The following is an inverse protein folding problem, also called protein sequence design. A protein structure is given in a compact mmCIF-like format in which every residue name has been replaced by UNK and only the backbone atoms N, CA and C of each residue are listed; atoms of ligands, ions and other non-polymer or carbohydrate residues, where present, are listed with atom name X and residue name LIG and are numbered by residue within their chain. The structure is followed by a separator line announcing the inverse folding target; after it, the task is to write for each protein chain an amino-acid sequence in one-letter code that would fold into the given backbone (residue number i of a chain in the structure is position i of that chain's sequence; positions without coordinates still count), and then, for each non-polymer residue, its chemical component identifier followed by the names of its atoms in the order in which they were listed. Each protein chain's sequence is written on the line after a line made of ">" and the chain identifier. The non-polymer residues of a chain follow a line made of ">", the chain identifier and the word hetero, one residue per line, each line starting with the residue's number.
data_IF_199107238060
#
_entry.id   IF_199107238060
#
_cell.length_a   1.000
_cell.length_b   1.000
_cell.length_c   1.000
_cell.angle_alpha   90.00
_cell.angle_beta   90.00
_cell.angle_gamma   90.00
#
_symmetry.space_group_name_H-M   'P 1'
#
loop_
_entity.id
_entity.type
_entity.pdbx_description
1 polymer ?
#
# COMPACT_ATOMS: atom_id res chain seq x y z
N UNK A 1 -7.04 21.47 -14.14
CA UNK A 1 -6.68 21.84 -12.53
C UNK A 1 -5.04 22.92 -12.86
N UNK A 2 -5.55 24.03 -12.60
CA UNK A 2 -4.23 25.14 -12.66
C UNK A 2 -3.91 25.77 -11.06
N UNK A 3 -2.86 24.87 -10.56
CA UNK A 3 -1.94 24.84 -9.72
C UNK A 3 -1.64 26.24 -9.24
N UNK A 4 -1.64 27.51 -9.70
CA UNK A 4 -1.09 28.52 -9.86
C UNK A 4 -0.93 28.93 -8.73
N UNK A 5 -1.28 29.48 -7.39
CA UNK A 5 -0.39 29.27 -6.39
C UNK A 5 0.71 27.94 -5.60
N UNK A 6 0.76 27.20 -6.11
CA UNK A 6 1.62 26.50 -5.57
C UNK A 6 2.76 26.67 -6.60
N UNK A 7 3.00 26.92 -7.78
CA UNK A 7 3.43 27.28 -8.98
C UNK A 7 4.44 29.05 -8.05
N UNK A 8 3.58 29.99 -7.68
CA UNK A 8 4.28 31.11 -7.16
C UNK A 8 5.27 30.93 -5.98
N UNK A 9 4.18 29.89 -4.76
CA UNK A 9 4.97 29.64 -3.68
C UNK A 9 6.69 28.55 -3.72
N UNK A 10 6.21 28.26 -4.72
CA UNK A 10 7.52 27.34 -5.05
C UNK A 10 9.01 28.11 -5.93
N UNK A 11 8.70 29.28 -6.98
CA UNK A 11 9.66 29.77 -7.68
C UNK A 11 10.66 30.58 -6.84
N UNK A 12 10.82 30.90 -5.95
CA UNK A 12 11.87 31.21 -5.10
C UNK A 12 12.16 30.47 -4.02
N UNK A 13 12.41 29.37 -4.12
CA UNK A 13 12.17 27.90 -2.94
C UNK A 13 13.44 27.49 -3.67
N UNK A 14 14.74 27.48 -2.80
CA UNK A 14 15.56 27.02 -2.84
C UNK A 14 15.84 25.02 -3.28
N UNK A 15 16.04 24.88 -4.56
CA UNK A 15 16.31 23.25 -4.73
C UNK A 15 17.57 22.93 -4.26
N UNK A 16 17.48 22.08 -3.13
CA UNK A 16 17.84 21.36 -2.17
C UNK A 16 18.87 20.06 -2.98
N UNK A 17 18.18 19.94 -4.03
CA UNK A 17 18.87 18.20 -4.80
C UNK A 17 17.98 18.17 -6.15
N UNK A 18 18.84 17.43 -6.84
CA UNK A 18 18.27 17.22 -8.46
C UNK A 18 17.06 16.30 -8.32
N UNK A 19 16.32 17.06 -9.42
CA UNK A 19 14.97 15.94 -9.24
C UNK A 19 15.16 14.71 -10.21
N UNK A 20 14.58 13.41 -9.63
CA UNK A 20 14.99 12.17 -9.96
C UNK A 20 13.19 12.02 -10.07
N UNK A 21 13.26 11.43 -11.45
CA UNK A 21 12.18 10.61 -11.74
C UNK A 21 12.60 8.64 -11.87
N UNK A 22 11.84 8.03 -10.93
CA UNK A 22 11.99 6.26 -11.23
C UNK A 22 10.46 6.17 -11.43
N UNK A 23 10.52 4.99 -12.78
CA UNK A 23 9.15 4.04 -13.05
C UNK A 23 9.42 3.07 -13.73
N UNK A 24 8.91 2.27 -14.33
CA UNK A 24 7.37 2.10 -13.62
C UNK A 24 7.27 1.64 -12.07
N UNK A 25 6.35 2.06 -11.49
CA UNK A 25 6.76 1.52 -10.17
C UNK A 25 5.92 0.21 -9.62
N UNK A 26 4.86 -0.23 -10.43
CA UNK A 26 4.29 -1.39 -10.36
C UNK A 26 4.98 -2.30 -10.59
N UNK A 27 5.20 -3.43 -9.77
CA UNK A 27 5.72 -4.38 -9.86
C UNK A 27 5.20 -5.81 -9.15
N UNK A 28 4.37 -7.02 -9.95
CA UNK A 28 3.76 -7.81 -9.02
C UNK A 28 5.12 -9.08 -8.62
N UNK A 29 5.07 -9.69 -7.95
CA UNK A 29 5.41 -11.06 -7.40
C UNK A 29 4.39 -11.96 -7.66
N UNK A 30 4.89 -13.13 -7.72
CA UNK A 30 4.20 -14.15 -8.19
C UNK A 30 3.66 -15.59 -7.21
N UNK A 31 4.72 -15.08 -5.97
CA UNK A 31 4.47 -15.63 -4.44
C UNK A 31 6.00 -15.26 -3.63
N UNK A 32 4.87 -14.76 -2.66
CA UNK A 32 6.22 -14.06 -1.64
C UNK A 32 6.92 -15.31 -0.35
N UNK A 33 6.44 -16.22 -0.38
CA UNK A 33 7.29 -17.35 -0.27
C UNK A 33 7.22 -18.67 -0.99
N UNK A 34 8.80 -19.13 -1.00
CA UNK A 34 8.73 -20.52 -1.88
C UNK A 34 10.28 -21.33 -0.73
N UNK A 35 9.85 -22.28 -0.34
CA UNK A 35 10.96 -23.27 0.44
C UNK A 35 11.01 -22.51 1.33
N UNK A 36 12.32 -21.91 1.70
CA UNK A 36 13.22 -21.35 3.00
C UNK A 36 13.25 -20.25 2.25
N UNK A 37 12.74 -19.41 1.41
CA UNK A 37 12.82 -18.11 0.96
C UNK A 37 11.29 -17.06 1.13
N UNK A 38 11.46 -15.68 1.62
CA UNK A 38 10.79 -15.22 1.97
C UNK A 38 10.46 -13.96 1.58
N UNK A 39 9.85 -13.49 1.20
CA UNK A 39 9.92 -11.84 0.58
C UNK A 39 8.91 -11.19 1.80
N UNK A 40 9.31 -9.69 2.08
CA UNK A 40 8.55 -8.42 2.44
C UNK A 40 8.96 -7.44 2.10
N UNK A 41 7.62 -6.27 2.27
CA UNK A 41 7.90 -4.56 1.83
C UNK A 41 7.43 -4.84 0.05
N UNK A 42 9.19 -4.07 -0.50
CA UNK A 42 8.79 -3.68 -1.69
C UNK A 42 9.16 -5.25 -2.77
N UNK A 43 9.76 -6.06 -1.94
CA UNK A 43 10.76 -7.44 -2.29
C UNK A 43 8.89 -8.11 -2.80
N UNK A 44 8.18 -8.38 -1.59
CA UNK A 44 7.56 -8.48 -2.35
C UNK A 44 5.64 -8.11 -3.07
N UNK A 45 6.24 -7.39 -3.20
CA UNK A 45 5.38 -6.58 -4.48
C UNK A 45 5.44 -4.64 -4.50
N UNK A 46 5.77 -4.08 -5.43
CA UNK A 46 5.20 -2.83 -5.72
C UNK A 46 4.58 -1.97 -6.02
N UNK A 47 4.02 -1.03 -5.63
CA UNK A 47 2.69 -0.84 -6.33
C UNK A 47 1.98 0.89 -6.58
N UNK A 48 1.84 1.24 -7.04
CA UNK A 48 1.34 2.85 -7.21
C UNK A 48 1.59 3.46 -5.49
N UNK A 49 2.06 3.99 -5.26
CA UNK A 49 2.01 5.07 -4.07
C UNK A 49 0.89 5.86 -3.85
N UNK A 50 -0.06 6.57 -4.44
CA UNK A 50 -0.70 7.16 -4.70
C UNK A 50 -1.94 7.06 -2.98
N UNK A 51 -1.61 6.15 -2.51
CA UNK A 51 -2.50 5.61 -1.78
C UNK A 51 -1.72 5.93 0.11
N UNK A 52 -0.18 6.03 -0.22
CA UNK A 52 0.75 5.88 0.79
C UNK A 52 0.28 4.72 1.41
N UNK A 53 0.39 3.42 1.15
CA UNK A 53 0.16 2.61 2.27
C UNK A 53 1.78 1.90 2.06
N UNK A 54 2.51 1.74 1.36
CA UNK A 54 3.70 0.93 1.26
C UNK A 54 4.23 0.48 2.89
N UNK A 55 4.58 1.48 3.71
CA UNK A 55 4.97 1.44 4.59
C UNK A 55 3.92 0.32 5.42
N UNK A 56 3.24 0.75 5.80
CA UNK A 56 1.92 0.20 6.58
C UNK A 56 1.74 -1.13 6.03
N UNK A 57 2.18 -1.73 4.88
CA UNK A 57 1.55 -3.12 4.46
C UNK A 57 2.90 -3.35 4.96
N UNK A 58 4.00 -2.82 4.76
CA UNK A 58 5.62 -3.78 4.86
C UNK A 58 5.39 -4.15 6.46
N UNK A 59 4.94 -3.30 7.41
CA UNK A 59 4.32 -3.35 9.09
C UNK A 59 3.61 -4.37 8.95
N UNK A 60 2.83 -4.73 8.42
CA UNK A 60 1.49 -5.72 8.02
C UNK A 60 2.23 -6.85 8.14
N UNK A 61 2.69 -6.74 6.97
CA UNK A 61 3.42 -8.34 6.89
C UNK A 61 4.78 -8.79 7.50
N UNK A 62 5.40 -7.70 8.59
CA UNK A 62 6.19 -7.85 9.71
C UNK A 62 5.85 -8.70 10.69
N UNK A 63 4.82 -8.33 10.92
CA UNK A 63 3.69 -9.17 12.28
C UNK A 63 3.33 -10.15 11.37
N UNK A 64 2.70 -10.77 10.06
CA UNK A 64 2.72 -12.20 10.18
C UNK A 64 3.57 -12.82 9.70
N UNK A 65 4.92 -12.26 9.44
CA UNK A 65 6.21 -12.92 10.08
C UNK A 65 6.25 -13.43 11.07
N UNK A 66 6.09 -12.62 11.98
CA UNK A 66 6.62 -13.25 13.69
C UNK A 66 5.33 -14.22 14.05
N UNK A 67 4.11 -14.11 13.38
CA UNK A 67 3.16 -14.85 13.84
C UNK A 67 3.40 -16.20 13.15
N UNK A 68 3.60 -16.47 12.24
CA UNK A 68 3.61 -17.79 11.85
C UNK A 68 4.92 -18.39 11.41
N UNK A 69 6.14 -17.23 11.32
CA UNK A 69 7.20 -17.81 10.89
C UNK A 69 8.05 -17.91 12.00
N UNK A 70 8.55 -17.01 12.52
CA UNK A 70 9.34 -16.85 13.85
C UNK A 70 9.29 -18.17 15.14
N UNK A 71 8.13 -18.62 15.24
CA UNK A 71 7.69 -19.67 16.37
C UNK A 71 8.27 -21.44 15.82
N UNK A 72 8.37 -21.19 14.15
CA UNK A 72 8.42 -22.61 13.50
C UNK A 72 10.34 -22.51 13.28
N UNK A 73 11.02 -20.94 13.40
CA UNK A 73 12.17 -20.97 13.34
C UNK A 73 12.96 -21.43 14.78
N UNK A 74 12.38 -20.57 15.75
CA UNK A 74 12.68 -21.02 17.34
C UNK A 74 12.80 -22.29 17.61
N UNK A 75 11.89 -22.76 17.04
CA UNK A 75 11.43 -24.19 17.90
C UNK A 75 12.52 -25.50 17.14
N UNK A 76 12.81 -25.21 16.21
CA UNK A 76 13.34 -25.78 15.34
C UNK A 76 12.98 -27.16 14.84
N UNK A 77 11.61 -27.63 15.22
CA UNK A 77 10.68 -28.25 15.29
C UNK A 77 9.33 -28.10 14.23
N UNK A 78 9.14 -27.23 13.79
CA UNK A 78 7.82 -27.27 12.70
C UNK A 78 7.79 -27.22 11.17
N UNK A 79 6.88 -27.63 11.13
CA UNK A 79 6.40 -27.63 9.26
C UNK A 79 6.64 -26.40 8.83
N UNK A 80 8.18 -25.78 8.37
CA UNK A 80 8.48 -24.48 7.49
C UNK A 80 7.83 -24.45 6.85
N UNK A 81 7.43 -25.93 6.08
CA UNK A 81 6.16 -25.63 4.73
C UNK A 81 5.11 -24.64 4.52
N UNK A 82 4.56 -25.67 5.48
CA UNK A 82 2.85 -24.90 6.52
C UNK A 82 3.18 -23.90 6.67
N UNK A 83 4.32 -22.98 7.40
CA UNK A 83 4.22 -21.69 7.64
C UNK A 83 4.24 -20.48 6.84
N UNK A 84 5.30 -21.37 5.86
CA UNK A 84 5.13 -20.49 4.47
C UNK A 84 4.06 -20.12 3.58
N UNK A 85 3.45 -21.33 3.86
CA UNK A 85 1.72 -21.24 3.62
C UNK A 85 0.81 -20.48 3.80
N UNK A 86 0.75 -20.54 5.32
CA UNK A 86 -0.07 -19.91 6.07
C UNK A 86 0.20 -18.34 6.02
N UNK A 87 1.71 -17.78 5.91
CA UNK A 87 2.08 -16.18 5.83
C UNK A 87 1.57 -15.84 4.42
N UNK A 88 1.96 -16.99 3.12
CA UNK A 88 1.56 -16.80 1.51
C UNK A 88 0.54 -16.44 1.60
N UNK A 89 -0.94 -17.33 2.13
CA UNK A 89 -1.83 -17.00 2.25
C UNK A 89 -2.42 -15.41 3.18
N UNK A 90 -1.80 -14.98 4.36
CA UNK A 90 -2.14 -14.22 4.97
C UNK A 90 -1.93 -12.91 4.56
N UNK A 91 -0.58 -12.85 3.77
CA UNK A 91 0.07 -11.59 3.18
C UNK A 91 -0.63 -11.75 1.13
N UNK A 92 -1.25 -12.43 0.59
CA UNK A 92 -2.19 -12.24 -0.44
C UNK A 92 -3.63 -11.44 0.15
N UNK A 93 -3.84 -11.46 1.08
CA UNK A 93 -5.36 -10.68 1.63
C UNK A 93 -5.10 -9.70 1.92
N UNK A 94 -3.52 -9.27 2.36
CA UNK A 94 -2.94 -7.54 2.89
C UNK A 94 -3.24 -6.99 1.16
N UNK A 95 -2.31 -8.00 -0.12
CA UNK A 95 -2.21 -7.40 -1.02
C UNK A 95 -3.52 -7.09 -1.94
N UNK A 96 -4.72 -8.33 -1.44
CA UNK A 96 -5.87 -8.21 -2.15
C UNK A 96 -6.54 -6.79 -2.29
N UNK A 97 -6.50 -6.46 -0.97
CA UNK A 97 -7.14 -5.30 0.02
C UNK A 97 -6.38 -3.79 -0.78
N UNK A 98 -5.71 -3.43 -0.60
CA UNK A 98 -4.78 -2.61 -0.78
C UNK A 98 -4.98 -2.48 -2.63
N UNK A 99 -5.02 -3.61 -3.61
CA UNK A 99 -5.14 -3.75 -5.36
C UNK A 99 -6.68 -2.75 -5.25
N UNK A 100 -7.87 -3.29 -4.52
CA UNK A 100 -9.13 -3.31 -4.43
C UNK A 100 -9.19 -1.69 -4.12
N UNK A 101 -7.91 -0.84 -3.33
CA UNK A 101 -8.28 0.68 -2.83
C UNK A 101 -7.46 1.27 -3.81
N UNK A 102 -6.11 1.29 -4.80
CA UNK A 102 -5.68 1.64 -5.53
C UNK A 102 -6.21 1.65 -6.79
N UNK A 103 -6.91 0.51 -7.17
CA UNK A 103 -7.68 0.94 -9.04
C UNK A 103 -9.12 1.55 -7.95
N UNK A 104 -9.38 1.16 -7.17
CA UNK A 104 -11.33 2.40 -6.83
C UNK A 104 -10.60 3.82 -6.99
N UNK A 105 -9.34 4.34 -6.68
CA UNK A 105 -8.35 5.41 -6.68
C UNK A 105 -8.19 6.04 -7.90
N UNK A 106 -7.58 4.79 -9.20
CA UNK A 106 -7.15 4.56 -10.12
C UNK A 106 -8.56 5.17 -10.81
N UNK A 107 -9.53 4.72 -10.97
CA UNK A 107 -10.76 4.46 -11.82
C UNK A 107 -11.73 5.83 -11.21
N UNK A 108 -11.49 6.31 -9.91
CA UNK A 108 -12.12 7.67 -9.85
C UNK A 108 -11.66 8.87 -10.70
N UNK A 109 -10.11 8.72 -10.68
CA UNK A 109 -9.20 9.69 -11.28
C UNK A 109 -9.82 9.67 -12.83
N UNK A 110 -10.37 8.53 -13.19
CA UNK A 110 -10.47 8.39 -14.98
C UNK A 110 -12.45 9.19 -15.37
N UNK A 111 -12.99 9.67 -14.15
CA UNK A 111 -14.12 10.11 -14.37
C UNK A 111 -14.06 11.14 -13.03
N UNK A 112 -13.56 12.31 -13.66
CA UNK A 112 -13.75 13.87 -12.83
C UNK A 112 -15.01 14.38 -12.36
N UNK A 113 -15.97 14.46 -13.11
CA UNK A 113 -17.25 14.63 -12.37
C UNK A 113 -17.84 13.84 -11.21
N UNK A 114 -17.63 12.42 -11.38
CA UNK A 114 -17.45 11.45 -9.99
C UNK A 114 -16.61 11.67 -8.87
N UNK A 115 -15.77 11.85 -9.53
CA UNK A 115 -14.92 11.99 -7.96
C UNK A 115 -15.34 13.63 -7.56
N UNK A 116 -15.35 14.69 -8.23
CA UNK A 116 -15.59 16.35 -7.43
C UNK A 116 -17.02 15.86 -6.67
N UNK A 117 -18.13 14.87 -7.16
CA UNK A 117 -19.24 14.70 -6.65
C UNK A 117 -18.61 14.00 -5.36
N UNK A 118 -17.73 12.98 -5.26
CA UNK A 118 -17.69 12.01 -3.99
C UNK A 118 -16.85 12.93 -3.03
N UNK A 119 -15.84 14.08 -3.40
CA UNK A 119 -15.71 14.95 -2.76
C UNK A 119 -16.34 15.91 -2.21
N UNK A 120 -17.29 16.63 -2.90
CA UNK A 120 -18.40 17.26 -1.96
C UNK A 120 -19.33 16.54 -1.08
N UNK A 121 -19.67 15.28 -1.61
CA UNK A 121 -20.43 14.50 0.03
C UNK A 121 -19.53 14.39 0.70
N UNK A 122 -17.90 13.97 0.95
CA UNK A 122 -17.27 13.65 1.84
C UNK A 122 -17.06 14.70 2.57
N UNK A 123 -16.86 16.16 2.16
CA UNK A 123 -16.84 17.69 2.67
C UNK A 123 -17.98 18.09 3.15
N UNK A 124 -19.37 17.87 2.61
CA UNK A 124 -20.77 18.13 3.47
C UNK A 124 -21.05 16.74 4.49
N UNK A 125 -20.36 16.14 4.44
CA UNK A 125 -20.37 14.84 5.77
C UNK A 125 -18.96 14.33 5.97
N UNK A 126 -18.66 15.10 6.91
CA UNK A 126 -17.40 14.79 7.71
C UNK A 126 -17.18 13.46 8.44
N UNK A 127 -18.24 13.03 9.39
CA UNK A 127 -18.71 11.65 10.00
C UNK A 127 -18.21 10.89 8.70
N UNK A 128 -19.05 10.78 7.54
CA UNK A 128 -18.66 9.69 6.45
C UNK A 128 -17.61 9.69 6.10
N UNK A 129 -16.17 10.65 5.66
CA UNK A 129 -15.28 10.86 5.70
C UNK A 129 -14.38 10.01 6.79
N UNK A 130 -14.56 10.43 8.22
CA UNK A 130 -14.17 9.78 9.36
C UNK A 130 -14.01 8.27 9.52
N UNK A 131 -15.53 7.63 8.79
CA UNK A 131 -15.75 6.48 8.55
C UNK A 131 -14.72 5.81 7.75
N UNK A 132 -14.79 6.43 6.22
CA UNK A 132 -13.78 5.54 5.56
C UNK A 132 -12.85 5.75 5.69
N UNK A 133 -11.57 6.55 6.23
CA UNK A 133 -10.52 6.91 7.06
C UNK A 133 -10.29 5.08 7.55
N UNK A 134 -11.62 5.00 8.57
CA UNK A 134 -10.94 4.47 10.08
C UNK A 134 -11.42 2.94 9.11
N UNK A 135 -12.08 2.39 8.16
CA UNK A 135 -11.59 1.32 7.46
C UNK A 135 -10.62 1.38 7.29
N UNK A 136 -9.82 2.09 6.71
CA UNK A 136 -8.28 1.55 6.45
C UNK A 136 -7.25 1.58 8.09
N UNK A 137 -7.61 2.07 8.73
CA UNK A 137 -6.83 1.51 9.87
C UNK A 137 -7.18 0.57 10.58
N UNK A 138 -7.75 -0.66 10.55
CA UNK A 138 -8.06 -1.43 11.00
C UNK A 138 -7.50 -2.52 10.06
#
# INVERSE_FOLDING_TARGET
>A
MNFRNCQDRLKNADVLDEPVAKGPLFQKTLGVANGKILLIGDAAGFFDPITGEGIGIAARQALLLEKYVEPVLKENSGNLVKAMFDYSRASAQIYRRYQIMTSLVLLLRLWPKLTDGVIQVLHSFPALFQKLLSVNMR
#
